data_IF_222923165750
#
_entry.id   IF_222923165750
#
_cell.length_a   1.000
_cell.length_b   1.000
_cell.length_c   1.000
_cell.angle_alpha   90.00
_cell.angle_beta   90.00
_cell.angle_gamma   90.00
#
_symmetry.space_group_name_H-M   'P 1'
#
loop_
_entity.id
_entity.type
_entity.pdbx_description
1 polymer ?
#
# COMPACT_ATOMS: atom_id res chain seq x y z
N UNK A 1 -2.61 -3.14 24.50
CA UNK A 1 -1.59 -3.81 22.87
C UNK A 1 -0.39 -3.51 23.26
N UNK A 2 0.55 -4.25 22.85
CA UNK A 2 2.08 -4.01 23.11
C UNK A 2 2.98 -3.34 21.97
N UNK A 3 3.45 -2.03 21.80
CA UNK A 3 4.07 -1.37 20.61
C UNK A 3 5.21 -1.97 20.21
N UNK A 4 5.14 -1.89 19.32
CA UNK A 4 6.76 -1.92 18.39
C UNK A 4 8.12 -1.27 18.62
N UNK A 5 7.84 0.16 18.72
CA UNK A 5 8.77 0.43 19.55
C UNK A 5 9.08 -0.07 21.05
N UNK A 6 9.00 -0.98 21.61
CA UNK A 6 9.06 -1.50 22.54
C UNK A 6 10.80 -2.74 22.67
N UNK A 7 10.66 -3.10 21.16
CA UNK A 7 11.48 -3.48 20.33
C UNK A 7 13.14 -2.78 19.89
N UNK A 8 13.01 -1.82 21.23
CA UNK A 8 14.04 -0.42 20.65
C UNK A 8 15.35 -1.03 20.01
N UNK A 9 15.42 -2.39 20.90
CA UNK A 9 17.66 -3.02 21.38
C UNK A 9 17.25 -4.34 19.90
N UNK A 10 16.26 -4.50 18.94
CA UNK A 10 16.48 -5.14 18.07
C UNK A 10 17.07 -4.20 17.05
N UNK A 11 18.05 -4.87 16.72
CA UNK A 11 18.82 -4.85 14.99
C UNK A 11 17.90 -5.19 13.50
N UNK A 12 17.18 -6.48 13.93
CA UNK A 12 16.49 -6.57 12.85
C UNK A 12 15.12 -7.11 13.27
N UNK A 13 14.00 -6.36 12.84
CA UNK A 13 12.84 -6.77 12.78
C UNK A 13 12.11 -7.68 11.84
N UNK A 14 11.47 -9.10 11.96
CA UNK A 14 10.27 -9.33 10.97
C UNK A 14 9.30 -9.23 11.12
N UNK A 15 8.27 -8.77 10.41
CA UNK A 15 7.14 -8.79 10.15
C UNK A 15 6.13 -9.13 9.09
N UNK A 16 4.78 -10.16 9.05
CA UNK A 16 4.38 -10.81 8.07
C UNK A 16 3.63 -9.44 6.83
N UNK A 17 3.03 -8.62 7.40
CA UNK A 17 2.13 -7.74 7.06
C UNK A 17 2.67 -6.27 7.67
N UNK A 18 2.37 -5.25 6.79
CA UNK A 18 2.45 -3.64 7.40
C UNK A 18 1.00 -3.15 7.57
N UNK A 19 0.15 -2.59 8.55
CA UNK A 19 -0.76 -1.99 8.30
C UNK A 19 -0.67 -0.74 9.12
N UNK A 20 -2.07 0.53 8.59
CA UNK A 20 -1.74 1.48 8.56
C UNK A 20 -1.38 2.32 10.16
N UNK A 21 -1.90 1.57 10.90
CA UNK A 21 -2.27 1.69 12.46
C UNK A 21 -0.18 1.95 13.54
N UNK A 22 0.68 0.95 12.06
CA UNK A 22 1.75 1.08 13.03
C UNK A 22 3.16 1.75 12.12
N UNK A 23 2.40 2.76 11.23
CA UNK A 23 3.05 3.16 10.18
C UNK A 23 4.29 4.53 11.06
N UNK A 24 3.54 5.11 11.87
CA UNK A 24 4.22 5.69 12.93
C UNK A 24 5.66 5.22 13.77
N UNK A 25 5.13 4.04 13.98
CA UNK A 25 5.86 3.41 14.81
C UNK A 25 7.38 3.03 14.26
N UNK A 26 7.18 2.14 12.36
CA UNK A 26 7.86 1.12 11.77
C UNK A 26 8.69 2.65 11.19
N UNK A 27 8.30 3.86 11.23
CA UNK A 27 8.94 5.06 10.21
C UNK A 27 9.95 5.28 12.00
N UNK A 28 9.52 5.64 12.94
CA UNK A 28 10.90 5.42 14.44
C UNK A 28 12.01 4.45 13.90
N UNK A 29 11.69 3.14 14.11
CA UNK A 29 12.47 2.43 14.14
C UNK A 29 13.70 2.48 12.98
N UNK A 30 12.84 2.84 11.67
CA UNK A 30 14.16 3.05 10.46
C UNK A 30 15.00 4.10 10.58
N UNK A 31 14.03 5.25 11.16
CA UNK A 31 15.74 6.28 11.09
C UNK A 31 16.03 6.23 12.36
N UNK A 32 15.67 5.01 13.41
CA UNK A 32 16.91 4.87 14.31
C UNK A 32 17.79 3.83 13.67
N UNK A 33 17.82 3.72 12.48
CA UNK A 33 18.99 2.34 11.62
C UNK A 33 18.15 0.84 12.33
N UNK A 34 16.94 0.22 13.05
CA UNK A 34 16.49 -0.90 12.55
C UNK A 34 16.27 -1.49 11.20
N UNK A 35 16.44 -2.41 10.79
CA UNK A 35 15.99 -3.24 9.55
C UNK A 35 14.72 -3.59 10.13
N UNK A 36 13.94 -3.66 9.07
CA UNK A 36 12.44 -4.48 8.93
C UNK A 36 12.83 -4.49 7.67
N UNK A 37 12.05 -5.98 8.06
CA UNK A 37 12.04 -7.31 6.85
C UNK A 37 10.91 -7.58 6.53
N UNK A 38 9.66 -7.09 5.88
CA UNK A 38 8.31 -7.72 5.60
C UNK A 38 8.74 -8.70 4.32
N UNK A 39 6.98 -9.59 5.18
CA UNK A 39 7.21 -11.69 4.22
C UNK A 39 6.58 -10.54 3.22
N UNK A 40 7.69 -11.60 1.66
CA UNK A 40 6.69 -10.96 -0.02
C UNK A 40 5.75 -11.78 0.11
N UNK A 41 4.90 -13.04 0.86
CA UNK A 41 4.21 -13.25 0.67
C UNK A 41 3.47 -14.11 1.93
N UNK A 42 2.23 -13.03 2.39
CA UNK A 42 1.40 -13.40 3.80
C UNK A 42 0.81 -14.88 3.73
N UNK A 43 0.66 -15.24 2.06
CA UNK A 43 0.00 -16.84 2.44
C UNK A 43 1.26 -17.90 2.68
N UNK A 44 2.20 -17.50 2.79
CA UNK A 44 3.47 -18.02 3.40
C UNK A 44 3.05 -18.70 5.16
N UNK A 45 2.55 -17.95 5.76
CA UNK A 45 2.30 -17.55 6.75
C UNK A 45 0.85 -18.77 6.90
N UNK A 46 -0.07 -18.74 6.56
CA UNK A 46 -1.43 -19.80 6.59
C UNK A 46 -0.75 -21.11 6.08
N UNK A 47 0.46 -20.97 5.03
CA UNK A 47 0.87 -22.96 4.44
C UNK A 47 1.18 -23.00 5.11
N UNK A 48 2.65 -22.52 6.39
CA UNK A 48 3.36 -23.28 7.61
C UNK A 48 2.35 -23.51 8.58
N UNK A 49 1.28 -22.80 9.04
CA UNK A 49 0.60 -22.51 10.10
C UNK A 49 -0.36 -24.21 9.77
N UNK A 50 -1.10 -24.15 8.73
CA UNK A 50 -1.32 -24.98 8.45
C UNK A 50 -1.05 -26.76 8.33
N UNK A 51 0.42 -26.65 8.11
CA UNK A 51 1.08 -27.48 7.77
C UNK A 51 1.44 -27.94 8.92
N UNK A 52 1.82 -27.46 10.45
CA UNK A 52 1.95 -27.22 11.83
C UNK A 52 1.23 -27.37 12.35
N UNK A 53 -0.26 -27.77 12.55
CA UNK A 53 -1.43 -27.97 12.90
C UNK A 53 -1.70 -26.60 13.86
N UNK A 54 -0.95 -25.43 13.51
CA UNK A 54 -0.62 -24.47 15.30
C UNK A 54 -2.30 -23.87 14.86
N UNK A 55 -2.55 -23.65 15.79
CA UNK A 55 -3.68 -22.22 16.60
C UNK A 55 -3.09 -21.13 15.73
N UNK A 56 -4.20 -20.09 15.06
CA UNK A 56 -3.65 -18.80 15.41
C UNK A 56 -3.51 -18.04 16.62
N UNK A 57 -1.94 -17.73 16.64
CA UNK A 57 -2.02 -16.79 17.98
C UNK A 57 -0.87 -15.88 17.65
N UNK A 58 -0.95 -15.23 18.42
CA UNK A 58 0.79 -14.00 18.50
C UNK A 58 2.11 -14.61 18.68
N UNK A 59 1.86 -15.60 19.22
CA UNK A 59 3.29 -16.81 19.90
C UNK A 59 3.24 -17.38 18.49
N UNK A 60 2.59 -18.44 18.07
CA UNK A 60 2.40 -19.15 16.94
C UNK A 60 2.75 -18.48 15.95
N UNK A 61 2.27 -17.54 15.37
CA UNK A 61 2.56 -16.58 14.48
C UNK A 61 4.01 -16.25 14.32
N UNK A 62 4.82 -15.64 15.43
CA UNK A 62 6.03 -15.63 15.41
C UNK A 62 7.06 -16.59 15.08
N UNK A 63 6.67 -17.75 16.18
CA UNK A 63 7.45 -18.77 15.66
C UNK A 63 7.62 -19.25 14.44
N UNK A 64 6.43 -19.26 13.94
CA UNK A 64 6.20 -19.81 12.17
C UNK A 64 6.86 -18.52 11.60
N UNK A 65 7.04 -17.12 11.88
CA UNK A 65 8.19 -16.40 10.89
C UNK A 65 9.53 -16.65 11.13
N UNK A 66 9.64 -17.20 12.65
CA UNK A 66 11.11 -17.17 12.74
C UNK A 66 11.86 -18.32 12.00
N UNK A 67 10.66 -19.05 11.57
CA UNK A 67 11.29 -20.50 10.61
C UNK A 67 10.80 -20.31 9.14
N UNK A 68 10.46 -18.85 8.66
CA UNK A 68 10.61 -18.78 7.24
C UNK A 68 12.16 -18.38 6.81
N UNK A 69 12.67 -18.49 6.00
CA UNK A 69 14.10 -18.93 5.57
C UNK A 69 13.79 -16.81 5.34
N UNK A 70 14.97 -16.20 5.17
CA UNK A 70 15.00 -15.03 5.37
C UNK A 70 14.65 -14.54 3.60
N UNK A 71 14.94 -15.40 2.48
CA UNK A 71 15.26 -15.10 1.34
C UNK A 71 13.59 -14.83 0.90
N UNK A 72 12.60 -15.00 1.70
CA UNK A 72 11.09 -15.05 1.57
C UNK A 72 10.84 -13.85 2.26
N UNK A 73 11.97 -13.23 2.47
CA UNK A 73 11.58 -11.52 3.10
C UNK A 73 12.04 -10.60 1.94
N UNK A 74 11.72 -9.27 2.11
CA UNK A 74 12.12 -7.93 1.46
C UNK A 74 12.25 -6.94 2.65
N UNK A 75 13.69 -6.24 2.69
CA UNK A 75 13.83 -5.16 3.35
C UNK A 75 12.84 -4.01 3.12
N UNK A 76 12.16 -3.36 3.56
CA UNK A 76 10.78 -2.10 3.93
C UNK A 76 11.97 -1.14 4.04
N UNK A 77 12.18 -0.45 2.32
CA UNK A 77 13.26 1.02 2.87
C UNK A 77 12.38 2.26 3.46
N UNK A 78 12.78 3.05 3.55
CA UNK A 78 11.76 4.52 4.51
C UNK A 78 10.95 5.04 3.25
N UNK A 79 11.82 4.66 1.97
CA UNK A 79 10.85 5.34 0.50
C UNK A 79 9.60 4.51 0.61
N UNK A 80 9.58 3.37 0.30
CA UNK A 80 8.63 2.45 0.29
C UNK A 80 7.44 3.01 1.27
N UNK A 81 7.89 3.00 2.76
CA UNK A 81 6.95 3.10 3.91
C UNK A 81 6.28 4.65 3.92
N UNK A 82 7.27 5.37 3.33
CA UNK A 82 6.29 6.48 2.95
C UNK A 82 5.61 6.76 1.55
N UNK A 83 5.58 6.12 0.84
CA UNK A 83 4.79 5.50 -0.71
C UNK A 83 3.50 5.04 0.18
N UNK A 84 3.35 4.02 0.84
CA UNK A 84 2.30 3.11 1.54
C UNK A 84 1.74 4.83 2.46
N UNK A 85 2.36 5.51 3.38
CA UNK A 85 1.84 6.89 4.17
C UNK A 85 1.18 7.15 3.80
N UNK A 86 1.53 7.76 2.29
CA UNK A 86 1.22 8.70 1.44
C UNK A 86 -0.26 8.56 0.68
N UNK A 87 -0.36 7.26 0.63
CA UNK A 87 -1.34 6.64 -0.36
C UNK A 87 -2.56 6.26 0.83
N UNK A 88 -2.13 5.92 1.82
CA UNK A 88 -3.39 5.78 3.12
C UNK A 88 -3.61 6.97 3.58
N UNK A 89 -3.04 8.55 3.08
CA UNK A 89 -3.76 9.64 3.56
C UNK A 89 -4.80 10.07 2.54
N UNK A 90 -4.19 9.61 1.30
CA UNK A 90 -5.01 10.37 0.35
C UNK A 90 -6.03 9.22 -0.04
N UNK A 91 -5.98 8.21 0.10
CA UNK A 91 -7.19 7.80 0.27
C UNK A 91 -8.38 7.76 1.49
N UNK A 92 -7.44 7.97 2.58
CA UNK A 92 -8.93 8.38 3.43
C UNK A 92 -9.72 10.07 3.33
N UNK A 93 -8.34 10.99 2.98
CA UNK A 93 -9.18 12.12 2.48
C UNK A 93 -10.31 11.79 1.00
N UNK A 94 -9.99 10.74 0.67
CA UNK A 94 -10.82 10.52 -0.66
C UNK A 94 -12.55 9.98 0.06
N UNK A 95 -11.98 9.15 0.68
CA UNK A 95 -13.45 8.80 1.67
C UNK A 95 -13.76 9.99 2.50
N UNK A 96 -13.43 10.75 3.35
CA UNK A 96 -13.95 11.86 3.95
C UNK A 96 -14.38 12.68 3.21
N UNK A 97 -13.89 13.28 1.86
CA UNK A 97 -14.14 14.12 0.90
C UNK A 97 -15.97 13.46 0.71
N UNK A 98 -15.75 12.35 0.61
CA UNK A 98 -17.25 11.87 -0.02
C UNK A 98 -18.18 11.71 1.27
N UNK A 99 -17.57 11.61 2.17
CA UNK A 99 -18.61 11.59 3.71
C UNK A 99 -18.99 13.12 3.63
N UNK A 100 -18.63 14.62 3.36
CA UNK A 100 -18.91 15.59 3.79
C UNK A 100 -19.46 16.11 2.25
N UNK A 101 -19.28 15.58 1.15
CA UNK A 101 -20.17 15.95 -0.12
C UNK A 101 -21.47 15.41 0.47
N UNK A 102 -21.80 14.17 1.22
CA UNK A 102 -23.39 13.75 1.52
C UNK A 102 -23.86 14.68 2.11
N UNK A 103 -22.79 15.11 3.16
CA UNK A 103 -23.59 16.10 4.63
C UNK A 103 -24.01 17.45 4.02
N UNK A 104 -23.08 17.90 3.15
CA UNK A 104 -23.61 19.05 2.09
C UNK A 104 -24.58 19.35 1.21
N UNK A 105 -24.99 18.23 0.84
CA UNK A 105 -26.18 18.24 -0.15
C UNK A 105 -27.47 18.24 1.10
N UNK A 106 -27.21 17.76 2.62
CA UNK A 106 -28.63 17.81 3.36
C UNK A 106 -28.49 19.30 4.37
N UNK A 107 -27.31 19.86 4.58
CA UNK A 107 -27.18 20.86 4.96
C UNK A 107 -26.04 21.79 4.57
N UNK A 108 -26.88 23.44 4.10
CA UNK A 108 -25.67 23.92 4.10
C UNK A 108 -24.97 24.91 5.34
N UNK A 109 -23.77 24.37 5.30
CA UNK A 109 -23.10 24.63 6.43
C UNK A 109 -21.77 25.52 5.83
N UNK A 110 -21.48 26.78 6.11
CA UNK A 110 -20.19 27.57 6.05
C UNK A 110 -18.97 26.74 6.46
N UNK A 111 -19.03 26.02 7.38
CA UNK A 111 -17.95 25.54 8.18
C UNK A 111 -17.69 24.01 7.27
N UNK A 112 -18.23 23.49 6.57
CA UNK A 112 -18.22 22.19 5.66
C UNK A 112 -17.39 22.66 4.83
N UNK A 113 -17.60 24.01 4.01
CA UNK A 113 -17.15 24.25 2.81
C UNK A 113 -15.50 24.49 3.17
N UNK A 114 -15.05 25.43 4.33
CA UNK A 114 -13.92 24.92 4.61
C UNK A 114 -12.95 24.23 5.04
N UNK A 115 -14.11 23.20 5.70
CA UNK A 115 -13.94 21.97 5.67
C UNK A 115 -12.96 21.27 4.50
N UNK A 116 -14.17 21.21 3.35
CA UNK A 116 -13.93 20.48 2.04
C UNK A 116 -12.87 21.22 1.19
N UNK A 117 -12.40 22.41 1.58
CA UNK A 117 -11.61 23.20 0.93
C UNK A 117 -10.04 22.86 1.34
N UNK A 118 -9.96 22.52 2.75
CA UNK A 118 -8.84 22.00 3.26
C UNK A 118 -8.36 20.74 2.62
N UNK A 119 -9.48 20.03 3.43
CA UNK A 119 -9.24 18.68 2.69
C UNK A 119 -9.14 18.21 1.45
N UNK A 120 -9.18 19.24 0.11
CA UNK A 120 -8.86 18.89 -1.32
C UNK A 120 -7.34 19.56 -1.04
N UNK A 121 -7.21 20.44 -0.39
CA UNK A 121 -5.50 20.88 -0.44
C UNK A 121 -4.77 19.60 -0.22
N UNK A 122 -5.29 18.98 0.87
CA UNK A 122 -4.68 17.92 1.60
C UNK A 122 -4.31 17.03 0.66
N UNK A 123 -5.34 16.52 0.42
CA UNK A 123 -5.70 15.35 -0.91
C UNK A 123 -4.73 15.77 -1.89
N UNK A 124 -4.87 16.82 -3.06
CA UNK A 124 -3.69 16.77 -3.72
C UNK A 124 -2.24 16.94 -3.64
N UNK A 125 -2.33 17.70 -2.74
CA UNK A 125 -0.49 17.56 -2.01
C UNK A 125 0.05 16.24 -1.83
N UNK A 126 -1.13 14.84 -1.32
CA UNK A 126 -0.57 13.55 -1.39
C UNK A 126 -0.48 13.14 -2.55
N UNK A 127 -1.80 13.32 -2.94
CA UNK A 127 -1.64 12.79 -4.55
C UNK A 127 -0.33 13.51 -5.57
N UNK A 128 0.44 14.60 -5.33
CA UNK A 128 1.36 14.91 -5.85
C UNK A 128 2.48 14.39 -5.55
N UNK A 129 2.74 13.64 -4.15
CA UNK A 129 3.93 13.45 -3.40
C UNK A 129 3.85 11.71 -3.45
N UNK A 130 2.68 10.97 -3.93
CA UNK A 130 2.56 9.90 -5.05
C UNK A 130 3.46 9.74 -5.73
N UNK A 131 3.17 10.01 -6.49
CA UNK A 131 3.62 10.80 -8.02
C UNK A 131 4.78 10.79 -8.15
N UNK A 132 5.41 11.35 -7.29
CA UNK A 132 7.13 12.00 -7.17
C UNK A 132 7.67 10.83 -6.72
N UNK A 133 6.95 9.85 -5.62
CA UNK A 133 7.66 8.86 -5.04
C UNK A 133 7.81 7.94 -5.93
N UNK A 134 6.84 7.32 -6.87
CA UNK A 134 6.82 6.51 -8.15
C UNK A 134 7.91 6.68 -8.85
N UNK A 135 8.05 8.52 -9.31
CA UNK A 135 9.17 8.59 -10.34
C UNK A 135 10.57 8.66 -9.98
N UNK A 136 10.50 8.29 -8.65
CA UNK A 136 12.04 8.41 -8.55
C UNK A 136 12.64 6.82 -8.11
N UNK A 137 11.90 6.07 -8.41
CA UNK A 137 12.15 4.96 -8.61
C UNK A 137 12.13 4.12 -10.36
N UNK A 138 13.06 3.80 -10.49
CA UNK A 138 12.63 3.54 -11.93
C UNK A 138 12.07 2.22 -12.85
N UNK A 139 12.07 1.53 -11.99
CA UNK A 139 10.73 0.47 -12.53
C UNK A 139 9.27 0.53 -12.03
N UNK A 140 9.05 1.30 -10.70
CA UNK A 140 7.69 1.62 -11.03
C UNK A 140 7.42 3.14 -11.64
N UNK A 141 8.42 4.26 -12.16
CA UNK A 141 8.22 5.03 -13.35
C UNK A 141 8.15 4.85 -14.38
N UNK A 142 8.89 3.79 -15.15
CA UNK A 142 8.57 3.12 -16.29
C UNK A 142 7.14 2.75 -16.53
N UNK A 143 6.53 1.75 -15.05
CA UNK A 143 4.98 1.24 -15.57
C UNK A 143 4.00 2.55 -15.56
N UNK A 144 4.47 2.79 -14.35
CA UNK A 144 3.33 4.41 -14.64
C UNK A 144 3.23 4.87 -15.87
N UNK A 145 4.32 5.50 -16.57
CA UNK A 145 4.35 6.29 -18.00
C UNK A 145 3.85 5.41 -18.87
N UNK A 146 4.33 3.73 -19.07
CA UNK A 146 3.37 2.71 -19.53
C UNK A 146 2.29 2.71 -19.90
N UNK A 147 1.39 2.58 -18.56
CA UNK A 147 -0.09 2.65 -18.49
C UNK A 147 -0.43 3.95 -18.50
N UNK A 148 0.09 4.85 -18.05
CA UNK A 148 -0.38 6.84 -18.48
C UNK A 148 -0.59 6.68 -19.92
N UNK A 149 0.67 6.55 -20.94
CA UNK A 149 0.65 6.64 -22.28
C UNK A 149 -0.47 5.70 -22.85
N UNK A 150 -0.70 4.18 -22.70
CA UNK A 150 -1.97 3.47 -23.08
C UNK A 150 -2.88 3.63 -22.53
N UNK A 151 -3.21 4.57 -21.44
CA UNK A 151 -4.92 4.68 -21.18
C UNK A 151 -5.06 6.30 -21.79
N UNK A 152 -4.15 7.02 -22.21
CA UNK A 152 -4.00 8.35 -22.61
C UNK A 152 -4.28 9.24 -21.07
N UNK A 153 -3.94 9.27 -19.81
CA UNK A 153 -4.22 9.47 -18.99
C UNK A 153 -2.53 10.48 -18.22
N UNK A 154 -2.36 11.70 -18.22
CA UNK A 154 -1.46 12.51 -17.68
C UNK A 154 -1.66 12.77 -15.75
N UNK A 155 -0.57 12.89 -15.48
CA UNK A 155 -0.77 12.37 -14.20
C UNK A 155 -1.54 11.85 -13.15
N UNK A 156 -1.78 11.42 -13.45
CA UNK A 156 -2.96 10.11 -12.68
C UNK A 156 -2.46 9.54 -11.51
N UNK A 157 -2.85 9.91 -10.30
CA UNK A 157 -2.56 9.32 -8.92
C UNK A 157 -3.46 7.79 -9.05
N UNK A 158 -4.16 7.81 -9.41
CA UNK A 158 -4.38 6.37 -8.86
C UNK A 158 -4.27 5.20 -9.81
N UNK A 159 -3.32 5.71 -11.09
CA UNK A 159 -2.38 4.95 -12.01
C UNK A 159 -1.10 4.57 -11.04
N UNK A 160 -0.51 5.86 -10.56
CA UNK A 160 0.60 5.65 -9.61
C UNK A 160 0.06 4.65 -8.40
N UNK A 161 -1.12 4.84 -7.20
CA UNK A 161 -1.05 4.07 -6.66
C UNK A 161 -1.43 2.59 -7.16
N UNK A 162 -1.95 1.94 -8.16
CA UNK A 162 -2.16 0.59 -8.99
C UNK A 162 -0.83 0.65 -8.94
N UNK A 163 -0.05 0.95 -9.49
CA UNK A 163 1.53 0.18 -9.53
C UNK A 163 2.36 0.61 -8.34
N UNK A 164 2.13 1.08 -7.19
CA UNK A 164 2.87 1.08 -5.98
C UNK A 164 2.27 -0.37 -5.47
N UNK A 165 0.92 -0.84 -5.75
CA UNK A 165 0.86 -2.34 -5.37
C UNK A 165 0.73 -3.12 -6.01
N UNK A 166 1.66 -3.22 -7.60
CA UNK A 166 1.94 -3.96 -8.04
C UNK A 166 3.80 -4.83 -7.36
N UNK A 167 3.35 -6.18 -7.11
CA UNK A 167 4.23 -7.15 -6.87
C UNK A 167 5.32 -6.73 -7.88
N UNK A 168 6.43 -5.89 -7.92
CA UNK A 168 7.33 -5.52 -9.15
C UNK A 168 8.24 -6.42 -9.01
N UNK A 169 8.63 -7.07 -8.36
CA UNK A 169 9.58 -9.17 -8.31
C UNK A 169 8.67 -9.66 -9.33
N UNK A 170 8.02 -9.19 -10.12
CA UNK A 170 7.69 -10.20 -11.50
C UNK A 170 8.13 -9.49 -12.68
N UNK A 171 7.98 -10.83 -13.65
CA UNK A 171 8.72 -10.23 -15.07
C UNK A 171 7.60 -9.23 -15.31
N UNK A 172 8.48 -8.00 -16.13
CA UNK A 172 7.39 -7.04 -16.63
C UNK A 172 6.08 -7.26 -17.91
N UNK A 173 6.48 -8.64 -18.57
CA UNK A 173 5.64 -9.62 -19.15
C UNK A 173 4.31 -9.95 -18.38
N UNK A 174 4.14 -10.57 -16.64
CA UNK A 174 3.27 -10.66 -15.56
C UNK A 174 2.51 -9.23 -15.00
N UNK A 175 3.41 -8.47 -15.30
CA UNK A 175 2.93 -7.34 -14.75
C UNK A 175 2.03 -6.61 -15.67
N UNK A 176 2.32 -6.57 -16.85
CA UNK A 176 1.28 -6.07 -18.71
C UNK A 176 0.69 -6.79 -18.43
N UNK A 177 0.24 -8.39 -18.02
CA UNK A 177 -1.05 -8.88 -17.89
C UNK A 177 -1.75 -8.93 -17.11
N UNK A 178 -1.27 -8.20 -15.67
CA UNK A 178 -1.70 -7.97 -14.43
C UNK A 178 -3.24 -6.51 -14.90
N UNK A 179 -1.91 -5.64 -15.51
CA UNK A 179 -2.61 -4.92 -15.79
C UNK A 179 -3.30 -4.61 -17.19
N UNK A 180 -3.91 -5.31 -17.79
CA UNK A 180 -4.87 -5.90 -19.05
C UNK A 180 -3.58 -5.40 -20.37
N UNK A 181 -2.67 -4.47 -20.17
CA UNK A 181 -1.37 -4.14 -21.26
C UNK A 181 -1.00 -5.26 -22.32
N UNK A 182 -1.65 -6.52 -22.31
CA UNK A 182 -0.96 -7.41 -22.96
C UNK A 182 -1.47 -6.94 -24.79
N UNK A 183 -0.60 -7.48 -25.96
CA UNK A 183 -1.32 -6.96 -27.33
C UNK A 183 -2.56 -8.11 -27.87
N UNK A 184 -3.52 -7.93 -27.51
CA UNK A 184 -5.12 -8.54 -27.85
C UNK A 184 -6.27 -7.82 -28.25
N UNK A 185 -6.33 -6.20 -28.40
CA UNK A 185 -7.81 -5.95 -28.76
C UNK A 185 -8.31 -5.45 -27.48
N UNK A 186 -8.27 -3.51 -27.67
CA UNK A 186 -9.31 -3.16 -26.43
C UNK A 186 -10.99 -3.79 -26.39
N UNK A 187 -10.98 -4.67 -25.60
CA UNK A 187 -12.87 -4.78 -25.01
C UNK A 187 -13.07 -4.56 -23.79
N UNK A 188 -12.74 -3.82 -23.29
CA UNK A 188 -13.33 -3.19 -21.94
C UNK A 188 -12.21 -3.79 -20.74
N UNK A 189 -11.44 -2.68 -20.17
CA UNK A 189 -10.87 -2.86 -19.00
C UNK A 189 -11.95 -2.07 -17.90
N UNK A 190 -12.78 -3.51 -17.80
CA UNK A 190 -13.36 -2.76 -16.29
C UNK A 190 -12.69 -3.23 -15.19
N UNK A 191 -12.14 -2.31 -14.80
CA UNK A 191 -11.75 -2.67 -13.67
C UNK A 191 -12.83 -2.38 -12.23
N UNK A 192 -13.36 -3.53 -11.82
CA UNK A 192 -14.22 -3.29 -11.03
C UNK A 192 -13.66 -3.25 -9.31
N UNK A 193 -13.20 -2.18 -8.98
CA UNK A 193 -12.68 -2.11 -7.61
C UNK A 193 -13.39 -2.25 -6.33
N UNK A 194 -14.52 -3.01 -6.57
CA UNK A 194 -14.98 -3.87 -5.83
C UNK A 194 -14.98 -5.22 -5.22
N UNK A 195 -13.75 -6.01 -5.86
CA UNK A 195 -13.13 -7.10 -5.95
C UNK A 195 -12.34 -7.44 -5.14
N UNK A 196 -11.24 -6.58 -4.99
CA UNK A 196 -10.14 -6.31 -4.15
C UNK A 196 -10.61 -6.19 -2.52
N UNK A 197 -11.86 -5.69 -2.25
CA UNK A 197 -12.05 -5.21 -0.75
C UNK A 197 -12.66 -6.28 0.01
N UNK A 198 -12.83 -7.97 -1.03
CA UNK A 198 -13.89 -8.45 -0.38
C UNK A 198 -13.14 -9.66 0.16
N UNK A 199 -11.67 -9.95 0.26
CA UNK A 199 -11.42 -10.91 0.84
C UNK A 199 -10.57 -10.93 2.09
N UNK A 200 -11.54 -10.61 3.15
CA UNK A 200 -11.19 -11.34 4.46
C UNK A 200 -12.92 -11.21 5.33
N UNK A 201 -12.96 -12.29 5.02
CA UNK A 201 -14.32 -13.12 5.85
C UNK A 201 -13.40 -14.49 6.37
#
# INVERSE_FOLDING_TARGET
MRKLTELNDACEIYIDAIFPQVYAEVLELLEKGTKIHVLRSPSLVKKFRDKNGAKKSHDSDAIILAKIPRIHFKELTLKELNLLRFINIYEKCAEWKRIIKQWTNIYSLDPLEKCAKGLRSIHNYYGHRIIEEIMRNENYATMYRMVCEELELKDSVEVAILVARLPLNWKLSRLKGLLGLTHAGIEAIIINYADISQTSQ
#
